data_IF_422849836857
#
_entry.id   IF_422849836857
#
_cell.length_a   1.000
_cell.length_b   1.000
_cell.length_c   1.000
_cell.angle_alpha   90.00
_cell.angle_beta   90.00
_cell.angle_gamma   90.00
#
_symmetry.space_group_name_H-M   'P 1'
#
loop_
_entity.id
_entity.type
_entity.pdbx_description
1 polymer ?
#
# COMPACT_ATOMS: atom_id res chain seq x y z
N UNK A 1 7.23 -12.90 -6.08
CA UNK A 1 7.51 -12.33 -6.88
C UNK A 1 7.35 -11.35 -8.01
N UNK A 2 6.08 -11.85 -8.81
CA UNK A 2 5.83 -10.83 -9.80
C UNK A 2 5.25 -9.67 -9.60
N UNK A 3 4.75 -9.54 -7.91
CA UNK A 3 4.20 -7.64 -7.65
C UNK A 3 5.43 -7.03 -6.79
N UNK A 4 6.53 -7.87 -6.36
CA UNK A 4 7.84 -7.56 -6.21
C UNK A 4 8.41 -6.90 -7.26
N UNK A 5 8.23 -7.60 -8.27
CA UNK A 5 9.00 -6.82 -9.70
C UNK A 5 8.15 -5.56 -10.21
N UNK A 6 6.96 -5.60 -10.25
CA UNK A 6 6.13 -4.70 -10.65
C UNK A 6 6.51 -3.49 -9.58
N UNK A 7 6.59 -3.22 -8.66
CA UNK A 7 6.59 -2.62 -7.27
C UNK A 7 8.30 -1.98 -7.59
N UNK A 8 8.94 -3.00 -7.44
CA UNK A 8 10.99 -3.28 -7.81
C UNK A 8 10.80 -1.85 -9.06
N UNK A 9 10.68 -2.79 -10.05
CA UNK A 9 10.19 -1.66 -11.40
C UNK A 9 10.11 -0.10 -11.46
N UNK A 10 8.67 0.00 -10.66
CA UNK A 10 8.41 1.47 -10.34
C UNK A 10 8.84 2.28 -9.32
N UNK A 11 9.56 1.57 -8.86
CA UNK A 11 10.94 2.20 -7.41
C UNK A 11 12.35 2.47 -7.76
N UNK A 12 12.53 1.50 -8.94
CA UNK A 12 14.07 1.18 -9.70
C UNK A 12 13.88 2.89 -10.75
N UNK A 13 12.52 3.25 -11.06
CA UNK A 13 12.37 3.95 -12.23
C UNK A 13 12.48 5.93 -11.44
N UNK A 14 12.42 6.00 -9.82
CA UNK A 14 12.96 7.10 -9.06
C UNK A 14 13.74 6.72 -8.62
N UNK A 15 14.62 5.94 -8.19
CA UNK A 15 15.86 6.39 -7.33
C UNK A 15 16.89 6.17 -7.83
N UNK A 16 17.49 6.38 -9.65
CA UNK A 16 18.60 6.31 -10.35
C UNK A 16 18.58 7.57 -10.90
N UNK A 17 19.70 8.77 -10.27
CA UNK A 17 20.21 9.49 -10.88
C UNK A 17 21.82 9.54 -11.30
N UNK A 18 21.14 8.77 -12.44
CA UNK A 18 22.08 8.90 -13.85
C UNK A 18 21.48 8.96 -15.13
N UNK A 19 22.02 10.22 -16.15
CA UNK A 19 21.67 10.88 -17.48
C UNK A 19 21.29 9.44 -18.68
N UNK A 20 20.51 8.97 -18.57
CA UNK A 20 20.03 7.81 -19.97
C UNK A 20 18.61 7.74 -20.29
N UNK A 21 18.10 8.83 -20.90
CA UNK A 21 16.98 8.52 -21.80
C UNK A 21 15.61 9.31 -20.70
N UNK A 22 15.21 10.06 -21.11
CA UNK A 22 14.31 10.64 -19.98
C UNK A 22 13.07 9.45 -19.95
N UNK A 23 12.40 8.69 -18.31
CA UNK A 23 11.37 7.62 -18.69
C UNK A 23 10.35 8.90 -18.43
N UNK A 24 9.38 8.36 -19.53
CA UNK A 24 7.92 9.20 -19.78
C UNK A 24 7.12 9.51 -18.64
N UNK A 25 7.31 10.85 -17.62
CA UNK A 25 6.57 11.80 -16.99
C UNK A 25 5.23 10.93 -16.73
N UNK A 26 4.90 11.02 -15.30
CA UNK A 26 3.51 10.55 -14.81
C UNK A 26 2.17 10.73 -15.37
N UNK A 27 1.75 11.85 -16.52
CA UNK A 27 1.10 12.41 -17.50
C UNK A 27 0.83 10.37 -18.79
N UNK A 28 1.69 9.72 -18.55
CA UNK A 28 1.89 8.44 -19.59
C UNK A 28 1.86 6.99 -19.28
N UNK A 29 1.22 7.16 -17.66
CA UNK A 29 0.20 5.74 -16.83
C UNK A 29 -1.19 5.87 -17.21
N UNK A 30 -1.60 7.16 -17.77
CA UNK A 30 -2.80 7.65 -18.16
C UNK A 30 -3.54 7.14 -19.43
N UNK A 31 -1.91 7.18 -20.12
CA UNK A 31 -2.11 6.79 -21.49
C UNK A 31 -1.34 5.60 -22.27
N UNK A 32 -0.91 5.03 -20.89
CA UNK A 32 -0.77 3.42 -21.58
C UNK A 32 -1.67 2.75 -22.26
N UNK A 33 -1.63 1.50 -23.51
CA UNK A 33 -2.48 0.93 -23.91
C UNK A 33 -3.55 0.18 -23.23
N UNK A 34 -4.63 0.35 -23.33
CA UNK A 34 -5.73 -0.36 -22.58
C UNK A 34 -5.39 -2.17 -22.87
N UNK A 35 -4.51 -1.88 -23.65
CA UNK A 35 -4.06 -4.08 -23.85
C UNK A 35 -2.70 -3.93 -22.63
N UNK A 36 -1.94 -3.28 -22.29
CA UNK A 36 -1.43 -3.70 -21.37
C UNK A 36 -1.85 -3.89 -19.70
N UNK A 37 -2.65 -3.40 -19.86
CA UNK A 37 -3.59 -3.51 -18.62
C UNK A 37 -4.29 -4.82 -18.55
N UNK A 38 -5.19 -4.89 -19.65
CA UNK A 38 -5.72 -5.96 -20.04
C UNK A 38 -4.99 -7.28 -20.19
N UNK A 39 -3.55 -7.03 -20.52
CA UNK A 39 -3.19 -8.36 -20.48
C UNK A 39 -2.40 -8.58 -18.91
N UNK A 40 -2.27 -8.05 -17.76
CA UNK A 40 -2.08 -8.02 -16.64
C UNK A 40 -3.50 -9.07 -16.17
N UNK A 41 -3.22 -10.57 -16.48
CA UNK A 41 -3.18 -11.66 -15.90
C UNK A 41 -3.33 -12.01 -14.55
N UNK A 42 -2.46 -11.10 -14.25
CA UNK A 42 -2.35 -10.89 -12.70
C UNK A 42 -3.52 -10.38 -11.46
N UNK A 43 -4.40 -9.89 -11.97
CA UNK A 43 -5.43 -9.43 -11.11
C UNK A 43 -6.99 -9.69 -11.22
N UNK A 44 -7.35 -10.73 -11.96
CA UNK A 44 -8.06 -11.52 -12.08
C UNK A 44 -8.98 -11.66 -11.06
N UNK A 45 -10.12 -11.13 -10.52
CA UNK A 45 -10.89 -12.04 -9.23
C UNK A 45 -10.82 -10.63 -8.38
N UNK A 46 -9.49 -9.45 -8.47
CA UNK A 46 -9.60 -8.45 -7.26
C UNK A 46 -10.17 -7.06 -7.45
N UNK A 47 -9.78 -7.25 -8.66
CA UNK A 47 -10.27 -5.65 -9.28
C UNK A 47 -11.34 -5.90 -10.39
N UNK A 48 -12.38 -5.20 -10.32
CA UNK A 48 -13.83 -5.11 -11.12
C UNK A 48 -13.38 -4.55 -12.40
N UNK A 49 -12.54 -3.88 -12.93
CA UNK A 49 -12.07 -3.30 -13.81
C UNK A 49 -10.89 -2.12 -13.98
N UNK A 50 -10.19 -1.89 -15.31
CA UNK A 50 -9.02 -1.13 -15.10
C UNK A 50 -9.23 0.16 -14.50
N UNK A 51 -10.38 1.20 -14.23
CA UNK A 51 -10.18 2.04 -13.40
C UNK A 51 -10.17 2.00 -11.99
N UNK A 52 -11.00 1.04 -11.19
CA UNK A 52 -10.33 0.06 -10.16
C UNK A 52 -9.20 0.25 -9.48
N UNK A 53 -8.22 -0.44 -11.15
CA UNK A 53 -6.67 -0.16 -10.44
C UNK A 53 -5.65 0.86 -10.26
N UNK A 54 -6.49 1.86 -11.35
CA UNK A 54 -5.98 2.89 -11.57
C UNK A 54 -5.69 3.77 -10.15
N UNK A 55 -7.43 3.69 -9.65
CA UNK A 55 -7.61 4.14 -8.25
C UNK A 55 -6.84 3.53 -7.17
N UNK A 56 -6.71 2.21 -7.10
CA UNK A 56 -5.72 1.97 -6.36
C UNK A 56 -4.35 2.37 -6.11
N UNK A 57 -3.65 2.38 -7.33
CA UNK A 57 -2.19 2.77 -7.19
C UNK A 57 -2.16 4.21 -7.18
N UNK A 58 -2.89 5.11 -7.68
CA UNK A 58 -3.14 6.54 -7.38
C UNK A 58 -2.79 6.48 -6.31
N UNK A 59 -4.22 5.79 -5.02
CA UNK A 59 -3.97 5.87 -3.74
C UNK A 59 -2.88 5.61 -2.82
N UNK A 60 -2.46 4.50 -3.04
CA UNK A 60 -1.26 4.12 -2.59
C UNK A 60 -0.19 5.06 -2.71
N UNK A 61 0.07 5.60 -3.53
CA UNK A 61 0.82 7.23 -3.94
C UNK A 61 2.27 5.68 -4.90
N UNK A 62 3.25 6.80 -4.90
CA UNK A 62 4.88 6.21 -5.63
C UNK A 62 5.48 5.82 -4.53
N UNK A 63 5.58 6.26 -3.55
CA UNK A 63 6.18 6.90 -2.09
C UNK A 63 5.11 6.56 -1.01
N UNK A 64 5.24 5.35 -0.37
CA UNK A 64 4.78 4.94 0.91
C UNK A 64 5.69 4.14 1.62
N UNK A 65 6.97 5.06 1.95
CA UNK A 65 7.75 4.49 3.08
C UNK A 65 7.53 3.85 4.64
N UNK A 66 6.67 4.56 5.12
CA UNK A 66 5.42 4.10 6.46
C UNK A 66 4.95 2.51 6.34
N UNK A 67 4.92 1.88 4.88
CA UNK A 67 3.95 1.23 5.25
C UNK A 67 4.94 -0.54 4.74
N UNK A 68 6.37 0.13 5.41
CA UNK A 68 6.84 -1.13 4.86
C UNK A 68 7.25 -2.64 5.54
N UNK A 69 6.01 -2.77 6.40
CA UNK A 69 5.63 -4.42 7.43
C UNK A 69 4.83 -4.34 6.79
N UNK A 70 3.68 -4.22 5.39
CA UNK A 70 3.11 -4.77 4.32
C UNK A 70 3.09 -4.64 3.13
N UNK A 71 4.24 -3.97 2.47
CA UNK A 71 4.38 -3.98 1.55
C UNK A 71 3.99 -5.14 0.49
N UNK A 72 5.22 -6.40 0.85
CA UNK A 72 5.53 -7.09 0.65
C UNK A 72 4.33 -8.49 0.48
N UNK A 73 3.10 -8.02 1.29
CA UNK A 73 1.88 -8.74 1.73
C UNK A 73 0.96 -8.01 0.78
N UNK A 74 0.53 -8.64 -0.46
CA UNK A 74 -0.50 -7.65 -1.53
C UNK A 74 -1.84 -7.78 -1.30
N UNK A 75 -2.27 -8.74 -0.47
CA UNK A 75 -3.81 -8.91 0.00
C UNK A 75 -4.40 -7.96 1.54
N UNK A 76 -2.76 -7.99 2.17
CA UNK A 76 -2.47 -7.05 3.29
C UNK A 76 -2.56 -5.66 3.09
N UNK A 77 -1.98 -5.29 1.93
CA UNK A 77 -1.58 -3.62 1.35
C UNK A 77 -2.68 -3.17 1.13
N UNK A 78 -3.46 -4.08 -0.27
CA UNK A 78 -4.83 -4.48 -0.56
C UNK A 78 -5.94 -3.64 -0.30
N UNK A 79 -5.81 -4.23 1.37
CA UNK A 79 -7.05 -4.44 2.23
C UNK A 79 -6.94 -3.24 3.45
N UNK A 80 -5.37 -2.86 3.39
CA UNK A 80 -4.94 -2.05 4.02
C UNK A 80 -5.22 -0.19 3.66
N UNK A 81 -4.92 -0.11 1.68
CA UNK A 81 -5.22 1.01 1.39
C UNK A 81 -7.07 1.24 1.51
N UNK A 82 -7.60 0.34 0.81
CA UNK A 82 -8.84 0.09 0.68
C UNK A 82 -9.53 0.70 2.04
N UNK A 83 -9.69 -0.22 2.98
CA UNK A 83 -9.92 0.05 4.23
C UNK A 83 -9.80 1.79 4.71
N UNK A 84 -8.76 1.55 4.50
CA UNK A 84 -8.06 3.38 5.36
C UNK A 84 -9.15 4.62 4.51
N UNK A 85 -8.99 4.46 2.96
CA UNK A 85 -9.84 5.44 1.71
C UNK A 85 -11.15 5.29 2.00
N UNK A 86 -11.83 3.94 2.48
CA UNK A 86 -13.28 3.53 3.04
C UNK A 86 -13.40 4.75 4.38
N UNK A 87 -13.02 4.47 5.41
CA UNK A 87 -13.49 4.78 6.72
C UNK A 87 -12.47 6.46 6.94
N UNK A 88 -11.88 6.40 6.37
CA UNK A 88 -11.46 7.65 6.82
C UNK A 88 -10.94 8.84 5.69
N UNK A 89 -11.74 8.61 4.53
CA UNK A 89 -11.15 9.37 3.26
C UNK A 89 -9.92 9.29 2.91
N UNK A 90 -9.28 9.51 3.56
CA UNK A 90 -7.62 9.52 3.08
C UNK A 90 -6.70 8.32 2.20
N UNK A 91 -5.97 8.60 1.92
CA UNK A 91 -4.93 7.54 0.96
C UNK A 91 -3.41 7.80 1.74
N UNK A 92 -2.70 6.52 1.36
CA UNK A 92 -1.54 6.60 2.21
C UNK A 92 -0.52 7.28 1.43
N UNK A 93 -0.67 7.45 0.56
CA UNK A 93 0.30 8.53 -0.19
C UNK A 93 -0.09 9.76 0.48
N UNK A 94 -1.07 10.18 1.35
CA UNK A 94 -1.19 11.56 1.84
C UNK A 94 -0.76 11.92 3.13
N UNK A 95 0.06 10.92 3.91
CA UNK A 95 0.50 10.41 5.08
C UNK A 95 2.29 10.45 4.70
N UNK A 96 3.18 10.39 2.87
CA UNK A 96 3.90 10.35 3.12
C UNK A 96 4.92 11.26 3.69
N UNK A 97 6.12 11.10 4.39
CA UNK A 97 6.51 11.83 5.33
C UNK A 97 6.18 12.69 6.23
N UNK A 98 4.87 12.40 6.33
CA UNK A 98 4.13 13.09 7.36
C UNK A 98 4.76 12.74 8.86
N UNK A 99 4.74 13.66 10.00
CA UNK A 99 5.24 13.72 10.92
C UNK A 99 6.56 13.18 11.42
N UNK A 100 6.68 12.74 12.80
CA UNK A 100 7.65 11.79 12.94
C UNK A 100 7.66 10.10 12.37
N UNK A 101 6.19 10.23 12.33
CA UNK A 101 6.21 8.60 12.24
C UNK A 101 5.69 7.60 11.16
N UNK A 102 4.76 8.99 10.16
CA UNK A 102 4.55 8.36 8.98
C UNK A 102 5.44 8.65 7.99
N UNK A 103 6.61 8.03 8.27
CA UNK A 103 7.82 8.29 7.48
C UNK A 103 8.98 6.22 6.99
N UNK A 104 9.82 6.86 6.24
CA UNK A 104 10.55 5.18 6.96
C UNK A 104 11.33 5.40 7.72
N UNK A 105 11.99 5.89 8.71
CA UNK A 105 12.95 6.14 10.06
C UNK A 105 11.81 6.90 10.93
N UNK A 106 11.40 6.16 12.34
CA UNK A 106 10.36 6.94 13.22
C UNK A 106 11.09 7.40 13.53
N UNK A 107 11.36 8.59 14.00
CA UNK A 107 11.62 10.26 14.81
C UNK A 107 11.14 11.17 15.75
N UNK A 108 11.28 10.24 16.70
CA UNK A 108 11.00 11.02 17.95
C UNK A 108 9.44 10.44 18.40
N UNK A 109 8.63 10.95 19.30
CA UNK A 109 7.34 11.09 19.51
C UNK A 109 6.48 11.69 18.35
N UNK A 110 4.85 11.08 18.20
CA UNK A 110 4.09 11.06 17.47
C UNK A 110 4.02 13.06 17.50
N UNK A 111 3.37 13.72 16.53
CA UNK A 111 3.54 14.89 16.63
C UNK A 111 1.47 15.52 17.03
N UNK A 112 1.12 14.65 16.43
CA UNK A 112 -0.73 14.75 16.44
C UNK A 112 -1.40 13.39 16.25
N UNK A 113 -2.54 13.59 16.34
CA UNK A 113 -3.50 12.10 16.31
C UNK A 113 -3.28 11.62 15.32
N UNK A 114 -2.98 11.92 13.99
CA UNK A 114 -2.77 11.15 12.97
C UNK A 114 -0.93 10.49 12.98
N UNK A 115 -0.11 11.49 13.32
CA UNK A 115 0.93 10.60 13.30
C UNK A 115 0.95 9.36 14.41
N UNK A 116 -0.09 9.64 15.74
CA UNK A 116 0.04 8.59 16.38
C UNK A 116 -0.85 7.14 15.85
N UNK A 117 -1.45 7.42 15.27
CA UNK A 117 -1.91 6.44 14.11
C UNK A 117 -0.77 5.73 13.28
N UNK A 118 0.10 6.58 12.57
CA UNK A 118 1.46 5.51 12.25
C UNK A 118 2.14 5.16 13.22
N UNK A 119 2.62 5.84 14.06
CA UNK A 119 3.19 5.53 15.44
C UNK A 119 2.58 3.71 16.18
N UNK A 120 1.43 4.00 16.17
CA UNK A 120 1.00 2.47 16.75
C UNK A 120 0.58 1.46 15.67
N UNK A 121 0.40 1.80 14.69
CA UNK A 121 0.14 0.95 13.03
C UNK A 121 1.77 0.18 13.16
N UNK A 122 2.68 0.89 13.36
CA UNK A 122 4.06 0.43 12.54
C UNK A 122 4.94 0.03 14.14
N UNK A 123 4.48 0.03 15.25
CA UNK A 123 4.46 -0.53 16.54
C UNK A 123 4.09 -1.83 16.81
N UNK A 124 2.57 -2.02 16.21
CA UNK A 124 2.14 -3.25 16.22
C UNK A 124 2.74 -4.34 14.88
N UNK A 125 3.33 -3.73 14.05
CA UNK A 125 3.97 -4.80 13.50
C UNK A 125 5.56 -5.08 13.93
N UNK A 126 6.32 -4.10 14.72
CA UNK A 126 7.36 -4.50 15.39
C UNK A 126 6.99 -5.43 16.69
N UNK A 127 5.94 -5.22 16.98
CA UNK A 127 5.57 -6.96 18.03
C UNK A 127 5.39 -7.54 17.40
N UNK A 128 4.55 -7.88 16.63
CA UNK A 128 4.28 -8.53 15.93
C UNK A 128 5.65 -9.87 15.13
N UNK A 129 6.50 -8.83 15.02
CA UNK A 129 7.79 -9.85 14.20
C UNK A 129 8.55 -10.32 15.38
N UNK A 130 8.76 -9.55 16.72
CA UNK A 130 9.58 -9.81 18.18
C UNK A 130 8.17 -10.84 18.76
N UNK A 131 7.32 -11.40 18.23
CA UNK A 131 6.46 -12.38 18.98
C UNK A 131 6.72 -13.63 17.97
N UNK A 132 7.44 -13.28 16.59
CA UNK A 132 7.14 -14.64 15.67
C UNK A 132 6.01 -14.84 14.93
N UNK A 133 5.04 -13.87 14.92
CA UNK A 133 4.00 -14.15 14.50
C UNK A 133 4.20 -13.72 12.88
N UNK A 134 3.66 -15.08 12.38
CA UNK A 134 3.50 -15.30 10.91
C UNK A 134 1.98 -14.42 9.72
N UNK A 135 2.04 -13.78 8.80
CA UNK A 135 0.66 -14.09 8.04
C UNK A 135 0.29 -15.13 7.50
N UNK A 136 -0.81 -15.60 8.25
CA UNK A 136 -1.98 -16.46 7.89
C UNK A 136 -2.68 -16.03 6.79
N UNK A 137 -2.46 -16.60 5.12
CA UNK A 137 -3.16 -15.80 3.90
C UNK A 137 -5.30 -15.73 4.35
N UNK A 138 -5.09 -16.83 5.06
CA UNK A 138 -6.42 -17.42 5.30
C UNK A 138 -7.55 -16.23 6.16
N UNK A 139 -6.64 -15.77 6.80
CA UNK A 139 -7.32 -14.57 7.80
C UNK A 139 -7.44 -13.36 7.11
N UNK A 140 -6.68 -12.94 6.08
CA UNK A 140 -6.42 -11.90 5.01
C UNK A 140 -7.60 -11.65 3.85
N UNK A 141 -8.97 -10.73 4.23
CA UNK A 141 -9.97 -10.81 4.20
C UNK A 141 -9.41 -10.12 2.33
N UNK A 142 -9.90 -10.79 0.96
CA UNK A 142 -10.10 -10.25 0.22
C UNK A 142 -11.05 -9.32 -0.29
N UNK A 143 -12.15 -9.16 1.02
CA UNK A 143 -13.05 -8.38 0.66
C UNK A 143 -13.11 -6.94 0.35
N UNK A 144 -12.83 -5.93 -0.69
CA UNK A 144 -13.11 -4.91 -1.16
C UNK A 144 -14.22 -4.22 -0.93
N UNK A 145 -15.35 -4.50 -0.65
CA UNK A 145 -16.42 -3.75 -0.42
C UNK A 145 -16.30 -2.97 1.00
N UNK A 146 -16.49 -1.59 0.56
CA UNK A 146 -16.59 -0.60 1.84
C UNK A 146 -17.62 -0.81 2.79
N UNK A 147 -17.46 -2.08 3.55
CA UNK A 147 -18.70 -1.84 5.04
C UNK A 147 -17.47 -1.61 6.34
N UNK A 148 -18.51 -0.19 6.58
CA UNK A 148 -18.08 -0.17 8.04
C UNK A 148 -18.49 -0.95 8.98
N UNK A 149 -18.64 -2.35 8.72
CA UNK A 149 -18.64 -3.47 9.73
C UNK A 149 -17.68 -3.43 10.97
N UNK A 150 -17.94 -3.51 11.84
CA UNK A 150 -17.06 -3.16 13.06
C UNK A 150 -15.31 -4.53 12.53
N UNK A 151 -14.35 -4.04 12.66
CA UNK A 151 -13.11 -5.01 12.39
C UNK A 151 -12.92 -5.79 13.23
N UNK A 152 -14.03 -6.99 13.39
CA UNK A 152 -14.06 -7.97 14.17
C UNK A 152 -12.27 -8.83 13.95
N UNK A 153 -11.54 -8.68 15.02
CA UNK A 153 -10.06 -9.41 14.74
C UNK A 153 -10.65 -11.42 15.58
N UNK A 154 -10.71 -12.11 14.93
CA UNK A 154 -11.33 -13.67 14.79
C UNK A 154 -10.29 -13.88 16.34
N UNK A 155 -10.85 -14.69 16.92
CA UNK A 155 -10.00 -15.38 18.21
C UNK A 155 -9.25 -16.10 17.38
N UNK A 156 -7.85 -16.51 18.08
CA UNK A 156 -6.78 -17.17 17.55
C UNK A 156 -7.40 -18.81 18.88
N UNK A 157 -7.69 -19.91 18.19
CA UNK A 157 -7.87 -21.10 19.29
C UNK A 157 -6.41 -21.93 19.33
#
# INVERSE_FOLDING_TARGET
LFLNLFLLNFFFAEVGGQELEPPASLPELLNTPERILNNATFFNGVFQNVESVALFFDCLGSHFTWLQSIFTNFPALLNFVNKMKCVTGFCPRDFEDYGCSCRFEMEGLPMDEADDCCFQHRKCYEEAMEMECSWDPSRISTDVSCSTENLTCGKID
#
